data_IF_415117245502
#
_entry.id   IF_415117245502
#
_cell.length_a   1.000
_cell.length_b   1.000
_cell.length_c   1.000
_cell.angle_alpha   90.00
_cell.angle_beta   90.00
_cell.angle_gamma   90.00
#
_symmetry.space_group_name_H-M   'P 1'
#
loop_
_entity.id
_entity.type
_entity.pdbx_description
1 polymer ?
#
# COMPACT_ATOMS: atom_id res chain seq x y z
N UNK A 1 -13.61 3.85 -19.70
CA UNK A 1 -13.20 4.24 -18.45
C UNK A 1 -11.60 4.82 -18.77
N UNK A 2 -11.54 6.11 -18.44
CA UNK A 2 -9.95 7.07 -18.97
C UNK A 2 -9.00 6.27 -17.61
N UNK A 3 -8.20 6.90 -18.62
CA UNK A 3 -7.14 6.67 -17.96
C UNK A 3 -6.71 7.09 -16.14
N UNK A 4 -7.02 8.34 -16.00
CA UNK A 4 -7.71 8.66 -14.62
C UNK A 4 -8.83 7.98 -14.14
N UNK A 5 -9.79 7.63 -14.19
CA UNK A 5 -10.81 6.57 -13.63
C UNK A 5 -9.33 5.33 -13.02
N UNK A 6 -8.85 5.06 -14.19
CA UNK A 6 -7.79 3.34 -13.92
C UNK A 6 -6.83 3.59 -12.80
N UNK A 7 -6.24 5.18 -12.78
CA UNK A 7 -5.32 4.96 -11.79
C UNK A 7 -6.15 5.24 -10.25
N UNK A 8 -7.32 5.74 -10.34
CA UNK A 8 -7.57 6.24 -9.46
C UNK A 8 -8.53 4.67 -8.53
N UNK A 9 -8.50 3.89 -9.92
CA UNK A 9 -9.25 2.52 -9.40
C UNK A 9 -7.88 2.05 -8.77
N UNK A 10 -7.19 2.04 -9.62
CA UNK A 10 -5.37 1.39 -8.50
C UNK A 10 -5.07 1.88 -7.35
N UNK A 11 -5.05 3.22 -6.94
CA UNK A 11 -4.88 4.30 -5.90
C UNK A 11 -5.70 3.08 -4.68
N UNK A 12 -7.11 3.12 -4.83
CA UNK A 12 -8.06 3.15 -4.35
C UNK A 12 -7.88 1.89 -3.86
N UNK A 13 -7.77 0.43 -4.60
CA UNK A 13 -7.30 -0.82 -4.65
C UNK A 13 -6.02 -0.98 -3.72
N UNK A 14 -5.08 -0.44 -3.81
CA UNK A 14 -3.52 -0.73 -3.49
C UNK A 14 -3.81 -0.08 -2.19
N UNK A 15 -4.33 1.13 -1.88
CA UNK A 15 -4.72 1.46 -0.21
C UNK A 15 -5.25 0.39 0.53
N UNK A 16 -6.36 -0.23 -0.05
CA UNK A 16 -7.45 -0.74 0.95
C UNK A 16 -6.13 -2.45 0.90
N UNK A 17 -5.45 -2.80 0.22
CA UNK A 17 -4.37 -3.68 0.56
C UNK A 17 -3.50 -3.35 1.32
N UNK A 18 -3.13 -2.21 1.61
CA UNK A 18 -2.65 -1.84 2.25
C UNK A 18 -2.95 -1.84 4.04
N UNK A 19 -4.33 -1.57 4.27
CA UNK A 19 -5.18 -1.45 5.31
C UNK A 19 -5.22 -2.66 5.56
N UNK A 20 -5.71 -3.40 4.48
CA UNK A 20 -5.66 -5.19 5.37
C UNK A 20 -4.38 -5.76 5.46
N UNK A 21 -3.22 -5.51 5.04
CA UNK A 21 -1.91 -5.82 5.17
C UNK A 21 -1.74 -5.52 7.11
N UNK A 22 -1.59 -4.05 7.13
CA UNK A 22 -1.66 -3.49 8.31
C UNK A 22 -2.60 -3.79 9.20
N UNK A 23 -4.03 -4.65 9.20
CA UNK A 23 -4.72 -5.07 10.10
C UNK A 23 -4.10 -6.12 10.59
N UNK A 24 -3.79 -6.71 9.98
CA UNK A 24 -3.21 -8.31 9.48
C UNK A 24 -1.76 -8.65 10.33
N UNK A 25 -1.07 -7.36 10.06
CA UNK A 25 0.28 -7.32 11.34
C UNK A 25 -0.08 -6.86 12.55
N UNK A 26 -0.86 -5.82 12.67
CA UNK A 26 -1.42 -5.49 13.98
C UNK A 26 -2.09 -6.64 14.81
N UNK A 27 -2.60 -7.52 14.24
CA UNK A 27 -3.14 -8.65 14.67
C UNK A 27 -2.59 -10.09 15.07
N UNK A 28 -1.74 -10.49 14.36
CA UNK A 28 -0.44 -10.98 14.62
C UNK A 28 0.52 -10.36 15.60
N UNK A 29 0.90 -9.09 15.75
CA UNK A 29 1.23 -8.35 16.88
C UNK A 29 0.55 -8.99 18.29
N UNK A 30 -0.17 -8.75 18.32
CA UNK A 30 -1.30 -9.40 19.59
C UNK A 30 -1.07 -10.71 19.64
N UNK A 31 -0.93 -11.52 19.23
CA UNK A 31 -0.23 -12.96 19.42
C UNK A 31 1.12 -12.98 19.43
N UNK A 32 2.12 -12.23 19.99
CA UNK A 32 3.35 -12.29 19.99
C UNK A 32 4.07 -13.35 19.90
N UNK A 33 3.25 -14.74 20.80
CA UNK A 33 4.01 -16.09 20.96
C UNK A 33 4.34 -16.93 19.64
N UNK A 34 3.33 -16.23 18.47
CA UNK A 34 3.78 -17.11 17.26
C UNK A 34 4.14 -16.22 16.21
N UNK A 35 4.98 -15.09 16.02
CA UNK A 35 5.69 -13.98 15.80
C UNK A 35 7.34 -14.13 15.91
N UNK A 36 8.38 -14.33 15.37
CA UNK A 36 9.62 -13.93 15.29
C UNK A 36 9.64 -12.96 15.26
N UNK A 37 11.18 -12.30 15.34
CA UNK A 37 12.02 -11.32 14.84
C UNK A 37 12.05 -11.06 13.48
N UNK A 38 12.32 -12.44 13.02
CA UNK A 38 12.41 -12.33 11.28
C UNK A 38 11.11 -12.64 10.75
N UNK A 39 10.17 -12.79 11.32
CA UNK A 39 8.46 -12.32 10.63
C UNK A 39 8.66 -11.19 10.80
N UNK A 40 8.73 -10.09 11.83
CA UNK A 40 8.57 -8.81 11.96
C UNK A 40 9.55 -7.64 10.70
N UNK A 41 10.91 -8.43 10.60
CA UNK A 41 11.45 -7.77 9.46
C UNK A 41 10.92 -7.96 8.01
N UNK A 42 10.45 -9.46 8.15
CA UNK A 42 10.22 -9.55 6.62
C UNK A 42 8.53 -8.42 6.29
N UNK A 43 7.57 -8.71 7.40
CA UNK A 43 6.48 -8.02 7.09
C UNK A 43 6.55 -6.35 7.14
N UNK A 44 7.68 -5.70 7.56
CA UNK A 44 8.20 -4.22 7.35
C UNK A 44 9.02 -4.44 6.32
N UNK A 45 9.64 -5.14 5.53
CA UNK A 45 9.80 -5.17 4.31
C UNK A 45 8.83 -4.86 3.40
N UNK A 46 7.75 -6.05 3.15
CA UNK A 46 6.87 -5.55 2.53
C UNK A 46 6.30 -4.97 2.32
N UNK A 47 5.39 -4.01 3.79
CA UNK A 47 4.78 -2.61 4.16
C UNK A 47 5.38 -1.92 3.43
N UNK A 48 7.04 -1.43 3.55
CA UNK A 48 7.67 -0.50 2.81
C UNK A 48 7.66 -0.45 1.20
N UNK A 49 7.59 -1.66 0.74
CA UNK A 49 7.64 -1.77 -0.88
C UNK A 49 6.37 -1.23 -1.14
N UNK A 50 5.21 -2.17 -0.32
CA UNK A 50 3.86 -1.27 -0.62
C UNK A 50 3.79 0.02 -0.61
N UNK A 51 4.43 1.23 0.24
CA UNK A 51 4.24 2.32 0.27
C UNK A 51 4.84 2.49 -0.76
N UNK A 52 6.14 2.36 -1.38
CA UNK A 52 6.47 2.70 -2.15
C UNK A 52 6.04 2.53 -3.83
N UNK A 53 5.20 1.44 -3.67
CA UNK A 53 4.36 1.21 -4.68
C UNK A 53 3.39 2.18 -4.92
N UNK A 54 2.65 2.71 -3.38
CA UNK A 54 1.83 3.77 -3.56
C UNK A 54 1.61 5.09 -3.53
N UNK A 55 3.20 5.28 -3.47
CA UNK A 55 3.88 6.07 -3.89
C UNK A 55 3.36 7.04 -5.15
N UNK A 56 4.71 5.72 -6.01
CA UNK A 56 4.38 5.45 -7.05
C UNK A 56 3.00 6.21 -7.91
N UNK A 57 2.35 5.40 -7.82
CA UNK A 57 0.82 5.24 -8.17
C UNK A 57 0.09 6.31 -8.03
N UNK A 58 0.35 7.30 -6.63
CA UNK A 58 -0.02 8.79 -6.19
C UNK A 58 0.32 9.72 -6.98
N UNK A 59 2.08 9.13 -7.47
CA UNK A 59 2.76 10.58 -8.19
C UNK A 59 2.29 10.16 -9.61
N UNK A 60 1.89 9.31 -10.25
CA UNK A 60 1.02 9.30 -11.75
C UNK A 60 -0.04 9.74 -11.47
N UNK A 61 -1.24 9.24 -10.28
CA UNK A 61 -2.55 10.05 -10.80
C UNK A 61 -2.27 11.73 -10.45
N UNK A 62 -1.58 11.77 -9.32
CA UNK A 62 -1.54 13.55 -9.55
C UNK A 62 -0.62 13.92 -10.85
N UNK A 63 -0.12 13.90 -11.66
CA UNK A 63 0.67 14.17 -12.62
C UNK A 63 -0.50 14.13 -14.04
N UNK A 64 -1.20 13.11 -13.82
CA UNK A 64 -1.91 13.22 -14.77
C UNK A 64 -3.67 14.17 -14.47
N UNK A 65 -3.46 14.37 -13.69
CA UNK A 65 -4.57 14.98 -13.17
C UNK A 65 -4.28 17.00 -13.31
N UNK A 66 -2.85 16.98 -13.38
CA UNK A 66 -2.54 18.11 -13.96
C UNK A 66 -2.84 18.82 -15.01
N UNK A 67 -3.91 19.74 -15.37
CA UNK A 67 -3.82 20.15 -16.30
C UNK A 67 -2.63 20.64 -16.72
N UNK A 68 -2.77 20.22 -18.43
CA UNK A 68 -1.53 20.80 -19.22
C UNK A 68 -1.85 22.54 -19.69
N UNK A 69 -1.00 23.03 -19.02
CA UNK A 69 -0.74 24.12 -19.23
C UNK A 69 -0.19 24.76 -20.11
#
# INVERSE_FOLDING_TARGET
>A
MTRREQLLKKVKEHAEKMRKFQQEFHKNMSNRDEMTPKDLQYMNKVFEQMKLDHEKLLTEYYNYKKPDL
#
